data_IF_786600585813
#
_entry.id   IF_786600585813
#
_cell.length_a   1.000
_cell.length_b   1.000
_cell.length_c   1.000
_cell.angle_alpha   90.00
_cell.angle_beta   90.00
_cell.angle_gamma   90.00
#
_symmetry.space_group_name_H-M   'P 1'
#
loop_
_entity.id
_entity.type
_entity.pdbx_description
1 polymer ?
#
# COMPACT_ATOMS: atom_id res chain seq x y z
N UNK A 1 -3.45 -7.34 13.82
CA UNK A 1 -4.85 -6.81 14.21
C UNK A 1 -5.69 -7.66 12.97
N UNK A 2 -6.16 -9.11 12.70
CA UNK A 2 -7.01 -9.12 11.72
C UNK A 2 -8.23 -10.08 12.46
N UNK A 3 -8.13 -10.77 13.47
CA UNK A 3 -9.24 -11.28 14.08
C UNK A 3 -8.65 -11.76 15.38
N UNK A 4 -8.08 -11.21 16.20
CA UNK A 4 -7.14 -10.76 17.54
C UNK A 4 -6.86 -9.83 17.97
N UNK A 5 -6.76 -9.69 19.05
CA UNK A 5 -6.42 -8.39 20.26
C UNK A 5 -5.14 -7.65 19.66
N UNK A 6 -5.37 -6.32 19.86
CA UNK A 6 -4.08 -5.66 20.03
C UNK A 6 -2.62 -6.24 20.71
N UNK A 7 -3.36 -6.59 21.64
CA UNK A 7 -2.47 -7.45 23.03
C UNK A 7 -1.56 -8.51 22.03
N UNK A 8 -2.81 -9.58 21.39
CA UNK A 8 -1.85 -10.92 21.11
C UNK A 8 -1.65 -10.42 19.68
N UNK A 9 -1.93 -9.25 18.69
CA UNK A 9 -0.48 -9.20 17.79
C UNK A 9 0.69 -8.52 18.50
N UNK A 10 0.96 -7.83 19.53
CA UNK A 10 1.87 -7.32 20.37
C UNK A 10 2.57 -8.68 20.62
N UNK A 11 1.97 -9.23 21.69
CA UNK A 11 3.05 -10.57 21.83
C UNK A 11 3.45 -11.37 20.76
N UNK A 12 3.21 -11.42 19.26
CA UNK A 12 3.38 -12.04 17.96
C UNK A 12 4.70 -11.48 17.50
N UNK A 13 4.54 -9.86 17.87
CA UNK A 13 5.73 -8.75 17.21
C UNK A 13 7.14 -9.08 18.28
N UNK A 14 6.97 -8.97 19.40
CA UNK A 14 8.02 -9.67 20.59
C UNK A 14 8.41 -10.75 20.16
N UNK A 15 7.70 -11.75 20.13
CA UNK A 15 8.25 -12.91 19.80
C UNK A 15 9.30 -13.16 18.59
N UNK A 16 8.51 -12.34 17.29
CA UNK A 16 9.24 -12.31 15.72
C UNK A 16 11.16 -11.82 16.59
N UNK A 17 10.76 -10.17 16.94
CA UNK A 17 11.69 -9.62 17.08
C UNK A 17 12.74 -10.21 18.51
N UNK A 18 12.53 -11.35 19.42
CA UNK A 18 12.76 -11.87 19.91
C UNK A 18 13.71 -12.78 19.19
N UNK A 19 13.10 -13.28 18.25
CA UNK A 19 13.60 -14.55 17.35
C UNK A 19 14.48 -13.87 15.90
N UNK A 20 15.02 -12.89 16.18
CA UNK A 20 16.06 -12.17 15.49
C UNK A 20 15.08 -11.48 13.98
N UNK A 21 14.38 -11.12 13.76
CA UNK A 21 13.30 -10.22 12.93
C UNK A 21 13.79 -9.00 12.38
N UNK A 22 14.12 -8.74 11.32
CA UNK A 22 14.82 -7.08 11.11
C UNK A 22 13.80 -6.06 11.04
N UNK A 23 12.30 -6.67 11.21
CA UNK A 23 11.23 -5.55 11.18
C UNK A 23 9.84 -5.98 11.09
N UNK A 24 8.81 -5.20 11.84
CA UNK A 24 7.74 -5.62 11.92
C UNK A 24 6.64 -5.26 11.09
N UNK A 25 5.61 -6.61 10.31
CA UNK A 25 4.71 -5.57 9.74
C UNK A 25 3.84 -5.58 10.58
N UNK A 26 2.71 -4.63 10.49
CA UNK A 26 1.65 -4.81 11.05
C UNK A 26 -0.01 -4.18 10.42
N UNK A 27 -0.72 -5.03 10.52
CA UNK A 27 -2.21 -4.68 9.06
C UNK A 27 -3.59 -5.22 10.33
N UNK A 28 -4.43 -4.31 9.53
CA UNK A 28 -5.81 -3.72 10.34
C UNK A 28 -6.32 -4.30 8.89
N UNK A 29 -8.16 -4.35 9.15
CA UNK A 29 -8.93 -4.65 8.00
C UNK A 29 -10.33 -3.40 8.81
N UNK A 30 -10.11 -2.64 9.96
CA UNK A 30 -10.59 -1.72 10.87
C UNK A 30 -9.88 -0.10 9.79
N UNK A 31 -11.50 0.01 9.12
CA UNK A 31 -11.00 1.49 8.79
C UNK A 31 -10.38 2.60 9.71
N UNK A 32 -10.74 2.57 11.11
CA UNK A 32 -10.30 3.07 11.79
C UNK A 32 -9.16 2.85 12.75
N UNK A 33 -8.19 4.06 12.28
CA UNK A 33 -6.40 3.77 12.64
C UNK A 33 -6.22 3.32 14.24
N UNK A 34 -7.18 3.65 15.12
CA UNK A 34 -7.07 3.47 16.48
C UNK A 34 -6.09 2.13 17.06
N UNK A 35 -6.52 0.92 16.67
CA UNK A 35 -5.92 -0.21 16.75
C UNK A 35 -4.63 0.08 16.84
N UNK A 36 -3.99 0.01 15.10
CA UNK A 36 -2.61 0.57 14.50
C UNK A 36 -1.90 1.09 15.53
N UNK A 37 -2.18 2.82 15.51
CA UNK A 37 -2.06 3.55 16.32
C UNK A 37 -1.54 3.43 17.79
N UNK A 38 -2.38 2.49 18.47
CA UNK A 38 -2.33 1.48 19.92
C UNK A 38 -1.41 0.80 20.06
N UNK A 39 -1.13 -0.06 18.84
CA UNK A 39 0.05 -1.07 18.58
C UNK A 39 1.52 -0.37 18.12
N UNK A 40 1.45 0.72 17.51
CA UNK A 40 2.47 1.44 17.17
C UNK A 40 3.36 2.16 18.25
N UNK A 41 2.78 2.74 19.01
CA UNK A 41 2.90 3.22 20.14
C UNK A 41 3.68 2.79 20.92
N UNK A 42 2.96 1.71 21.23
CA UNK A 42 3.34 0.46 22.36
C UNK A 42 4.63 -0.21 21.49
N UNK A 43 4.40 -0.47 20.81
CA UNK A 43 6.00 -1.38 19.88
C UNK A 43 6.71 -0.38 20.22
N UNK A 44 6.78 0.99 19.72
CA UNK A 44 8.10 2.01 19.85
C UNK A 44 8.67 2.08 20.56
N UNK A 45 7.83 2.15 21.79
CA UNK A 45 8.22 2.31 23.07
C UNK A 45 9.48 1.25 23.54
N UNK A 46 9.02 0.01 23.02
CA UNK A 46 10.13 -1.18 23.79
C UNK A 46 11.08 -1.18 22.57
N UNK A 47 10.57 -1.27 21.27
CA UNK A 47 11.55 -1.73 20.15
C UNK A 47 12.08 -0.47 19.03
N UNK A 48 12.55 0.77 19.83
CA UNK A 48 12.62 1.74 19.23
C UNK A 48 13.34 1.72 17.99
N UNK A 49 14.35 0.96 17.50
CA UNK A 49 15.13 0.51 16.48
C UNK A 49 14.77 -0.27 15.43
N UNK A 50 13.56 -1.11 15.79
CA UNK A 50 13.08 -2.13 15.19
C UNK A 50 12.16 -1.41 14.03
N UNK A 51 12.25 -1.40 12.55
CA UNK A 51 11.46 -1.57 11.71
C UNK A 51 10.02 -1.84 11.59
N UNK A 52 9.28 -0.31 11.66
CA UNK A 52 7.66 -1.26 12.28
C UNK A 52 7.29 -0.30 10.47
N UNK A 53 6.32 -1.68 9.76
CA UNK A 53 5.92 -1.44 8.76
C UNK A 53 4.16 -1.58 8.38
N UNK A 54 3.66 -0.49 7.67
CA UNK A 54 2.27 -0.47 7.88
C UNK A 54 1.75 -0.77 6.10
N UNK A 55 0.46 -1.37 5.92
CA UNK A 55 -0.06 -0.90 4.24
C UNK A 55 -1.67 -0.92 4.35
N UNK A 56 -1.60 1.10 4.79
CA UNK A 56 -3.13 1.52 5.06
C UNK A 56 -4.19 1.14 3.61
N UNK A 57 -4.28 0.46 3.93
CA UNK A 57 -5.35 -0.15 2.54
C UNK A 57 -6.16 0.07 3.40
N UNK A 58 -6.83 -0.49 4.07
CA UNK A 58 -8.24 -0.45 4.95
C UNK A 58 -8.40 1.05 5.87
N UNK A 59 -7.54 1.95 5.72
CA UNK A 59 -7.56 3.17 6.48
C UNK A 59 -6.78 4.59 5.80
N UNK A 60 -7.51 4.34 4.51
CA UNK A 60 -6.91 4.76 3.44
C UNK A 60 -6.64 6.45 3.49
N UNK A 61 -7.67 6.94 4.18
CA UNK A 61 -7.69 8.20 4.95
C UNK A 61 -6.27 9.04 5.54
N UNK A 62 -5.37 7.94 6.09
CA UNK A 62 -4.79 7.89 7.54
C UNK A 62 -3.48 9.09 6.55
N UNK A 63 -3.21 10.13 6.45
CA UNK A 63 -1.55 10.59 5.78
C UNK A 63 -0.59 10.20 6.24
N UNK A 64 0.70 9.98 5.64
CA UNK A 64 1.78 9.47 5.42
C UNK A 64 2.05 10.05 7.14
N UNK A 65 2.24 11.68 7.56
CA UNK A 65 2.61 12.59 8.46
C UNK A 65 2.02 11.81 9.78
N UNK A 66 0.49 11.51 9.87
CA UNK A 66 -0.04 10.50 10.96
C UNK A 66 0.53 9.82 11.37
N UNK A 67 0.95 8.74 9.98
CA UNK A 67 1.77 7.45 10.19
C UNK A 67 3.03 7.52 10.72
N UNK A 68 3.81 8.55 10.65
CA UNK A 68 5.36 8.92 11.15
C UNK A 68 5.17 9.44 12.41
N UNK A 69 4.39 10.04 12.29
CA UNK A 69 3.84 10.73 13.82
C UNK A 69 4.02 9.79 15.03
N UNK A 70 3.54 8.68 14.47
CA UNK A 70 2.63 7.03 15.45
C UNK A 70 3.68 6.20 14.96
N UNK A 71 4.88 6.39 14.79
CA UNK A 71 6.57 5.19 14.86
C UNK A 71 5.93 4.67 13.47
N UNK A 72 5.81 4.89 12.99
CA UNK A 72 6.02 4.20 11.27
C UNK A 72 7.16 4.14 10.30
N UNK A 73 7.89 3.75 9.79
CA UNK A 73 8.99 3.80 9.44
C UNK A 73 9.20 3.26 8.07
N UNK A 74 8.21 2.55 7.55
CA UNK A 74 8.20 2.42 5.85
C UNK A 74 6.15 1.74 5.70
N UNK A 75 5.97 2.64 4.69
CA UNK A 75 4.25 2.57 4.00
C UNK A 75 4.45 1.92 2.80
N UNK A 76 3.69 1.06 2.99
CA UNK A 76 3.86 -0.30 1.60
C UNK A 76 2.15 0.78 0.63
N UNK A 77 2.50 0.89 -0.21
CA UNK A 77 0.95 1.24 -1.12
C UNK A 77 1.02 0.15 -1.96
N UNK A 78 0.69 -1.06 -1.51
CA UNK A 78 0.60 -2.57 -2.36
C UNK A 78 0.15 -2.55 -3.50
N UNK A 79 -1.04 -2.51 -3.90
CA UNK A 79 -1.81 -2.53 -5.00
C UNK A 79 -2.55 -1.56 -5.49
N UNK A 80 -2.32 -0.54 -5.49
CA UNK A 80 -2.76 1.28 -6.25
C UNK A 80 -2.80 1.26 -7.63
N UNK A 81 -1.25 0.88 -7.69
CA UNK A 81 -1.36 1.02 -9.42
C UNK A 81 -2.43 -0.07 -10.23
N UNK A 82 -2.07 -1.32 -9.87
CA UNK A 82 -2.48 -2.51 -10.35
C UNK A 82 -4.18 -1.95 -10.39
N UNK A 83 -4.80 -1.93 -9.40
CA UNK A 83 -6.32 -1.82 -9.25
C UNK A 83 -6.49 -0.22 -9.93
N UNK A 84 -5.55 0.82 -10.74
CA UNK A 84 -5.94 1.79 -11.34
C UNK A 84 -5.79 1.26 -12.69
N UNK A 85 -4.48 0.37 -13.28
CA UNK A 85 -4.32 0.11 -14.44
C UNK A 85 -5.06 -0.74 -14.92
N UNK A 86 -5.90 -1.76 -14.68
CA UNK A 86 -6.90 -2.49 -14.87
C UNK A 86 -8.04 -2.43 -14.98
N UNK A 87 -8.88 -1.57 -14.41
CA UNK A 87 -10.02 -0.93 -15.19
C UNK A 87 -9.86 -0.57 -16.30
N UNK A 88 -8.63 0.84 -16.41
CA UNK A 88 -8.33 1.41 -18.03
C UNK A 88 -8.29 0.21 -19.10
N UNK A 89 -7.23 -0.51 -18.43
CA UNK A 89 -6.91 -1.68 -19.62
C UNK A 89 -8.36 -2.30 -20.04
N UNK A 90 -9.28 -2.76 -19.16
CA UNK A 90 -10.76 -3.35 -19.42
C UNK A 90 -11.51 -2.49 -20.98
N UNK A 91 -11.38 -1.31 -19.96
CA UNK A 91 -11.92 -0.69 -20.74
C UNK A 91 -11.62 0.11 -22.59
N UNK A 92 -10.34 -0.38 -22.36
CA UNK A 92 -9.81 -0.37 -23.76
C UNK A 92 -10.20 -1.36 -24.77
N UNK A 93 -9.88 -2.28 -24.27
CA UNK A 93 -10.21 -3.52 -24.73
C UNK A 93 -11.74 -3.93 -25.19
N UNK A 94 -12.62 -3.52 -24.04
CA UNK A 94 -13.96 -3.18 -24.56
C UNK A 94 -14.70 -2.72 -25.72
N UNK A 95 -13.74 -1.24 -25.52
CA UNK A 95 -13.73 -0.37 -26.86
C UNK A 95 -13.60 -1.20 -28.03
N UNK A 96 -12.18 -1.76 -28.46
CA UNK A 96 -11.95 -2.83 -29.28
C UNK A 96 -12.83 -3.58 -29.86
N UNK A 97 -13.21 -4.54 -29.16
CA UNK A 97 -14.15 -5.58 -29.24
C UNK A 97 -15.75 -5.47 -29.82
N UNK A 98 -16.00 -3.72 -28.87
CA UNK A 98 -17.30 -3.57 -29.38
C UNK A 98 -17.17 -2.93 -30.79
N UNK A 99 -16.15 -1.90 -30.91
CA UNK A 99 -16.17 -1.11 -32.29
C UNK A 99 -15.32 -1.55 -33.57
N UNK A 100 -14.51 -2.45 -33.20
CA UNK A 100 -13.56 -3.39 -34.16
C UNK A 100 -12.33 -2.08 -34.17
N UNK A 101 -11.82 -1.26 -33.70
CA UNK A 101 -10.98 -0.28 -33.80
C UNK A 101 -10.40 0.20 -32.76
N UNK A 102 -9.81 0.72 -32.33
CA UNK A 102 -8.87 1.54 -31.20
C UNK A 102 -9.35 2.94 -31.23
N UNK A 103 -9.84 3.70 -32.25
CA UNK A 103 -10.28 4.74 -32.11
C UNK A 103 -10.89 5.79 -31.16
N UNK A 104 -11.64 5.19 -30.45
CA UNK A 104 -12.51 5.15 -29.43
C UNK A 104 -11.88 5.20 -28.01
N UNK A 105 -10.95 4.65 -27.72
CA UNK A 105 -9.87 4.61 -27.03
C UNK A 105 -8.97 5.81 -26.75
N UNK A 106 -8.91 6.50 -27.86
CA UNK A 106 -7.48 7.36 -27.73
C UNK A 106 -7.38 8.31 -26.75
N UNK A 107 -8.87 8.98 -26.24
CA UNK A 107 -8.78 10.22 -25.36
C UNK A 107 -8.31 9.38 -23.92
N UNK A 108 -7.68 8.28 -23.77
CA UNK A 108 -7.85 7.77 -22.79
C UNK A 108 -6.39 7.08 -22.29
N UNK A 109 -5.69 7.33 -24.02
CA UNK A 109 -4.31 6.38 -24.01
C UNK A 109 -3.26 7.49 -23.78
N UNK A 110 -1.68 7.42 -23.55
CA UNK A 110 -0.53 8.75 -23.84
C UNK A 110 -0.87 8.34 -25.34
N UNK A 111 0.08 9.49 -25.61
CA UNK A 111 0.30 9.35 -27.26
C UNK A 111 2.18 8.34 -27.19
N UNK A 112 2.09 7.84 -28.42
CA UNK A 112 3.08 7.11 -28.33
C UNK A 112 4.46 7.60 -28.29
N UNK A 113 4.62 9.00 -28.59
CA UNK A 113 5.71 9.63 -27.86
C UNK A 113 5.73 9.90 -26.80
N UNK A 114 4.74 10.37 -25.84
CA UNK A 114 4.54 9.99 -24.49
C UNK A 114 5.08 8.67 -23.91
N UNK A 115 4.89 7.92 -24.12
CA UNK A 115 5.27 6.46 -23.75
C UNK A 115 7.00 6.13 -24.17
N UNK A 116 7.06 6.56 -24.98
CA UNK A 116 8.71 6.24 -25.74
C UNK A 116 9.37 6.83 -24.88
N UNK A 117 8.89 8.32 -23.98
CA UNK A 117 9.71 9.28 -23.10
C UNK A 117 9.95 8.86 -21.76
N UNK A 118 9.10 7.91 -21.32
CA UNK A 118 8.96 7.36 -20.34
C UNK A 118 10.07 6.58 -19.70
N UNK A 119 11.00 6.18 -20.49
CA UNK A 119 12.23 5.44 -20.62
C UNK A 119 13.48 5.92 -21.33
N UNK A 120 14.06 6.39 -20.29
CA UNK A 120 15.29 7.29 -21.13
C UNK A 120 15.98 6.79 -21.64
N UNK A 121 16.31 6.54 -22.69
CA UNK A 121 17.26 6.07 -23.63
C UNK A 121 16.69 5.39 -24.91
N UNK A 122 15.70 5.04 -24.69
CA UNK A 122 14.47 4.12 -25.58
C UNK A 122 14.43 5.06 -27.14
N UNK A 123 15.18 6.11 -27.51
CA UNK A 123 15.26 6.57 -28.91
C UNK A 123 15.82 5.63 -30.08
#
# INVERSE_FOLDING_TARGET
ILNKSVGDAYKRAENYVNAGADGVMIHSKDKNPKEIFKFSNKFKKEFKDIPLVVVPSSFNQVKESQLIDNGFDVVIYANHMLRASYPAMQSVAKNILKYGRSYESDKFLLSIKEILNLIPGTK
#
